data_IF_543452770248
#
_entry.id   IF_543452770248
#
_cell.length_a   1.000
_cell.length_b   1.000
_cell.length_c   1.000
_cell.angle_alpha   90.00
_cell.angle_beta   90.00
_cell.angle_gamma   90.00
#
_symmetry.space_group_name_H-M   'P 1'
#
loop_
_entity.id
_entity.type
_entity.pdbx_description
1 polymer ?
#
# COMPACT_ATOMS: atom_id res chain seq x y z
N UNK A 1 -13.87 -6.39 -24.69
CA UNK A 1 -12.46 -7.30 -24.59
C UNK A 1 -11.92 -6.24 -23.13
N UNK A 2 -11.91 -4.62 -23.04
CA UNK A 2 -11.73 -3.91 -22.13
C UNK A 2 -12.31 -4.12 -20.64
N UNK A 3 -13.73 -4.83 -20.24
CA UNK A 3 -14.17 -5.59 -19.51
C UNK A 3 -13.27 -6.29 -18.88
N UNK A 4 -12.51 -7.10 -19.54
CA UNK A 4 -11.76 -8.53 -18.79
C UNK A 4 -10.59 -7.89 -17.99
N UNK A 5 -9.98 -6.84 -18.29
CA UNK A 5 -8.85 -6.59 -18.16
C UNK A 5 -9.07 -5.76 -17.32
N UNK A 6 -9.96 -4.78 -16.69
CA UNK A 6 -10.80 -4.28 -15.87
C UNK A 6 -11.39 -5.29 -14.62
N UNK A 7 -11.74 -6.58 -14.57
CA UNK A 7 -11.88 -7.13 -13.96
C UNK A 7 -10.58 -8.10 -13.13
N UNK A 8 -9.64 -8.36 -14.14
CA UNK A 8 -8.37 -8.66 -13.81
C UNK A 8 -7.70 -7.92 -12.93
N UNK A 9 -7.65 -6.83 -13.35
CA UNK A 9 -6.91 -5.41 -12.61
C UNK A 9 -7.59 -5.20 -11.06
N UNK A 10 -9.08 -5.80 -10.69
CA UNK A 10 -9.64 -5.77 -9.43
C UNK A 10 -9.37 -6.85 -8.64
N UNK A 11 -9.21 -7.52 -9.54
CA UNK A 11 -8.77 -9.22 -8.82
C UNK A 11 -7.35 -8.89 -7.93
N UNK A 12 -6.04 -8.26 -8.98
CA UNK A 12 -4.98 -7.97 -8.38
C UNK A 12 -4.84 -7.38 -7.68
N UNK A 13 -5.70 -6.10 -7.35
CA UNK A 13 -5.48 -4.85 -6.31
C UNK A 13 -6.33 -5.74 -5.12
N UNK A 14 -7.34 -6.27 -5.06
CA UNK A 14 -7.61 -7.31 -4.30
C UNK A 14 -6.90 -8.05 -3.34
N UNK A 15 -5.95 -8.85 -4.39
CA UNK A 15 -4.81 -9.69 -3.61
C UNK A 15 -4.00 -9.16 -3.61
N UNK A 16 -3.55 -7.80 -3.72
CA UNK A 16 -2.23 -7.12 -3.27
C UNK A 16 -2.72 -6.27 -2.00
N UNK A 17 -3.44 -6.10 -1.52
CA UNK A 17 -4.16 -5.69 -0.55
C UNK A 17 -3.93 -6.69 0.87
N UNK A 18 -4.54 -7.69 -0.05
CA UNK A 18 -4.63 -8.63 1.01
C UNK A 18 -3.14 -9.25 1.43
N UNK A 19 -2.34 -9.55 0.52
CA UNK A 19 -1.08 -9.74 0.89
C UNK A 19 -0.43 -9.15 1.33
N UNK A 20 -0.55 -6.98 1.01
CA UNK A 20 0.07 -6.18 1.63
C UNK A 20 -0.11 -6.13 2.82
N UNK A 21 -1.17 -6.48 3.16
CA UNK A 21 -2.28 -6.91 4.76
C UNK A 21 -1.51 -7.58 5.61
N UNK A 22 -1.09 -8.81 5.07
CA UNK A 22 -0.48 -10.06 5.47
C UNK A 22 0.72 -9.63 6.50
N UNK A 23 1.64 -8.90 5.28
CA UNK A 23 3.05 -8.85 5.51
C UNK A 23 3.36 -7.90 6.17
N UNK A 24 2.49 -6.55 6.22
CA UNK A 24 2.17 -5.25 7.84
C UNK A 24 2.39 -6.32 9.07
N UNK A 25 1.13 -7.25 8.79
CA UNK A 25 0.81 -8.01 10.20
C UNK A 25 2.20 -8.57 10.66
N UNK A 26 2.55 -9.34 9.41
CA UNK A 26 3.82 -10.51 10.11
C UNK A 26 5.18 -9.61 10.08
N UNK A 27 5.03 -7.99 9.47
CA UNK A 27 5.88 -7.59 10.21
C UNK A 27 6.23 -6.69 11.58
N UNK A 28 4.76 -6.31 11.57
CA UNK A 28 4.61 -6.37 13.21
C UNK A 28 4.41 -6.88 14.05
N UNK A 29 4.16 -8.45 13.84
CA UNK A 29 4.14 -10.00 14.98
C UNK A 29 5.82 -9.94 15.06
N UNK A 30 6.68 -9.91 14.24
CA UNK A 30 8.18 -9.75 14.26
C UNK A 30 8.58 -9.23 14.86
N UNK A 31 8.18 -7.42 14.83
CA UNK A 31 8.54 -6.65 15.39
C UNK A 31 8.20 -6.68 17.29
N UNK A 32 7.52 -7.49 17.81
CA UNK A 32 7.03 -7.57 19.13
C UNK A 32 7.83 -9.01 19.40
N UNK A 33 8.11 -9.86 18.36
CA UNK A 33 9.24 -11.16 18.71
C UNK A 33 10.70 -10.32 18.85
N UNK A 34 11.26 -9.46 18.32
CA UNK A 34 12.39 -8.98 17.87
C UNK A 34 12.94 -7.94 18.69
N UNK A 35 12.35 -6.81 18.97
CA UNK A 35 12.57 -5.34 19.79
C UNK A 35 13.36 -4.92 18.91
N UNK A 36 13.47 -4.80 17.62
CA UNK A 36 14.06 -4.56 16.35
C UNK A 36 13.22 -2.92 16.41
N UNK A 37 13.47 -1.81 16.96
CA UNK A 37 12.33 -0.53 16.91
C UNK A 37 12.04 0.06 15.45
N UNK A 38 13.17 -0.49 14.48
CA UNK A 38 12.50 -0.11 13.18
C UNK A 38 11.70 -0.77 12.20
N UNK A 39 11.18 -1.87 12.80
CA UNK A 39 10.34 -2.84 12.35
C UNK A 39 8.80 -2.95 12.20
N UNK A 40 8.72 -2.28 13.23
CA UNK A 40 7.44 -1.20 13.40
C UNK A 40 7.20 -0.38 12.47
N UNK A 41 7.69 0.63 12.15
CA UNK A 41 7.87 2.18 10.87
C UNK A 41 7.68 1.26 9.90
N UNK A 42 8.90 0.17 9.14
CA UNK A 42 8.28 -0.57 8.43
C UNK A 42 6.64 -1.11 8.40
N UNK A 43 6.86 -1.81 8.99
CA UNK A 43 4.65 -2.63 9.30
C UNK A 43 3.98 -1.13 8.85
N UNK A 44 4.42 -0.06 9.82
CA UNK A 44 3.37 0.83 9.72
C UNK A 44 3.31 1.59 8.33
N UNK A 45 4.35 1.73 7.41
CA UNK A 45 4.93 2.15 6.21
C UNK A 45 4.31 1.28 5.08
N UNK A 46 4.28 0.22 5.36
CA UNK A 46 3.64 -0.73 4.24
C UNK A 46 2.18 -0.72 4.42
N UNK A 47 1.27 -0.83 5.79
CA UNK A 47 -0.25 -0.68 5.86
C UNK A 47 -0.58 0.45 5.30
N UNK A 48 0.75 2.21 5.59
CA UNK A 48 -0.19 2.94 4.48
C UNK A 48 -0.14 2.85 3.51
N UNK A 49 1.12 2.52 2.83
CA UNK A 49 1.27 2.32 1.30
C UNK A 49 -0.17 1.72 0.83
N UNK A 50 -0.64 0.29 1.40
CA UNK A 50 -1.25 -0.76 0.89
C UNK A 50 -2.67 -0.03 1.24
N UNK A 51 -3.06 0.39 1.89
CA UNK A 51 -4.56 0.82 2.01
C UNK A 51 -4.61 2.56 1.25
N UNK A 52 -3.73 2.72 1.26
CA UNK A 52 -3.45 4.45 0.64
C UNK A 52 -3.80 4.01 -0.91
N UNK A 53 -2.86 2.94 -1.71
CA UNK A 53 -2.85 2.77 -3.20
C UNK A 53 -4.25 2.12 -3.37
N UNK A 54 -5.12 1.50 -2.53
CA UNK A 54 -6.65 0.62 -2.92
C UNK A 54 -6.81 1.75 -2.77
N UNK A 55 -7.45 2.38 -1.81
CA UNK A 55 -8.50 3.79 -1.59
C UNK A 55 -8.03 4.24 -3.20
N UNK A 56 -7.09 4.99 -3.32
CA UNK A 56 -7.09 5.49 -4.96
C UNK A 56 -7.32 4.40 -5.55
N UNK A 57 -7.50 3.54 -6.17
CA UNK A 57 -7.84 2.36 -6.85
C UNK A 57 -9.14 2.39 -6.78
N UNK A 58 -10.10 2.41 -5.53
CA UNK A 58 -11.39 2.23 -5.68
C UNK A 58 -12.31 3.73 -6.15
N UNK A 59 -11.50 4.90 -5.34
CA UNK A 59 -12.00 6.31 -6.07
C UNK A 59 -12.14 6.41 -7.31
N UNK A 60 -10.76 5.88 -7.87
CA UNK A 60 -11.01 5.90 -9.39
C UNK A 60 -12.09 4.97 -10.53
N UNK A 61 -11.98 3.77 -9.61
CA UNK A 61 -12.70 2.75 -10.39
C UNK A 61 -14.42 3.51 -9.75
N UNK A 62 -15.29 4.30 -9.49
CA UNK A 62 -16.12 4.79 -8.29
C UNK A 62 -16.46 6.02 -9.36
N UNK A 63 -15.23 6.99 -9.65
CA UNK A 63 -15.93 8.64 -9.94
C UNK A 63 -15.46 8.78 -11.38
N UNK A 64 -14.66 7.85 -12.10
CA UNK A 64 -14.73 8.38 -14.16
C UNK A 64 -13.58 9.39 -13.63
N UNK A 65 -12.78 9.68 -12.85
CA UNK A 65 -11.54 10.23 -13.17
C UNK A 65 -10.33 10.15 -14.54
N UNK A 66 -10.07 11.15 -15.19
CA UNK A 66 -8.95 10.78 -16.00
C UNK A 66 -7.62 9.81 -15.25
N UNK A 67 -7.25 8.51 -15.78
CA UNK A 67 -6.44 7.78 -15.47
C UNK A 67 -5.42 8.61 -14.79
N UNK A 68 -4.61 9.65 -15.24
CA UNK A 68 -3.29 10.34 -15.21
C UNK A 68 -3.72 10.63 -13.58
N UNK A 69 -4.74 11.28 -13.06
CA UNK A 69 -4.96 12.24 -11.73
C UNK A 69 -4.65 10.86 -10.83
N UNK A 70 -5.44 9.97 -11.23
CA UNK A 70 -5.32 8.70 -10.26
C UNK A 70 -3.93 8.24 -9.61
N UNK A 71 -3.22 8.01 -11.21
CA UNK A 71 -1.79 7.37 -11.01
C UNK A 71 -1.11 8.01 -10.09
N UNK A 72 -1.64 9.21 -10.32
CA UNK A 72 -0.58 10.72 -9.30
C UNK A 72 -0.68 10.35 -8.19
N UNK A 73 -1.98 10.58 -7.98
CA UNK A 73 -2.54 10.13 -6.42
C UNK A 73 -1.60 8.26 -5.75
N UNK A 74 -2.03 7.46 -6.43
CA UNK A 74 -1.17 6.36 -6.18
C UNK A 74 0.06 6.54 -6.33
N UNK A 75 0.92 7.04 -7.19
CA UNK A 75 2.15 7.47 -6.67
C UNK A 75 3.03 7.93 -5.67
N UNK A 76 2.07 9.68 -5.42
CA UNK A 76 2.14 9.82 -4.45
C UNK A 76 2.07 9.81 -2.62
N UNK A 77 0.94 8.53 -2.93
CA UNK A 77 0.70 7.73 -1.32
C UNK A 77 1.76 6.95 -1.50
N UNK A 78 2.70 6.10 -2.91
CA UNK A 78 3.44 5.43 -2.48
C UNK A 78 4.30 6.04 -1.89
N UNK A 79 5.11 6.97 -2.49
CA UNK A 79 6.05 7.74 -2.11
C UNK A 79 5.79 8.37 -0.82
N UNK A 80 5.19 8.48 0.29
CA UNK A 80 4.99 9.06 1.31
C UNK A 80 4.99 7.68 2.24
N UNK A 81 4.54 6.76 1.49
CA UNK A 81 4.59 5.34 2.50
C UNK A 81 6.39 4.88 2.27
N UNK A 82 6.74 5.06 1.21
CA UNK A 82 8.30 4.82 1.04
C UNK A 82 8.97 5.53 2.27
N UNK A 83 8.94 6.89 2.48
CA UNK A 83 9.30 8.09 3.25
C UNK A 83 9.01 7.17 4.63
N UNK A 84 8.13 6.64 5.00
CA UNK A 84 7.49 6.56 6.48
C UNK A 84 8.65 5.65 6.67
N UNK A 85 9.02 4.59 5.68
CA UNK A 85 9.86 3.51 6.04
C UNK A 85 11.62 3.77 6.38
N UNK A 86 12.01 4.84 4.92
CA UNK A 86 13.33 5.05 5.27
C UNK A 86 12.93 5.72 6.95
N UNK A 87 12.55 6.89 7.01
CA UNK A 87 12.28 6.98 8.35
C UNK A 87 12.72 6.40 9.66
N UNK A 88 11.36 4.88 9.37
CA UNK A 88 11.21 4.15 10.59
C UNK A 88 12.93 3.71 10.70
N UNK A 89 13.35 3.15 9.18
CA UNK A 89 15.07 2.66 9.53
C UNK A 89 15.89 3.70 9.77
N UNK A 90 15.93 4.67 9.68
CA UNK A 90 17.18 5.74 9.62
C UNK A 90 17.14 6.25 11.47
N UNK A 91 15.78 6.73 11.62
CA UNK A 91 15.28 6.55 13.41
C UNK A 91 16.11 5.82 14.22
N UNK A 92 16.73 4.68 13.84
CA UNK A 92 17.35 3.67 14.72
C UNK A 92 19.05 3.67 14.26
#
# INVERSE_FOLDING_TARGET
MTDSIIILLGIAKIGALVLGGIVSLLAYRAYQRTQIEGLQYFAVGLMVITIGTFLVGILHHIVGVPSVQGMLFESLIACSGFLVMIYGLYGQ
#
